data_IF_460904652870
#
_entry.id   IF_460904652870
#
_cell.length_a   1.000
_cell.length_b   1.000
_cell.length_c   1.000
_cell.angle_alpha   90.00
_cell.angle_beta   90.00
_cell.angle_gamma   90.00
#
_symmetry.space_group_name_H-M   'P 1'
#
loop_
_entity.id
_entity.type
_entity.pdbx_description
1 polymer ?
#
# COMPACT_ATOMS: atom_id res chain seq x y z
N UNK A 1 19.85 -17.34 10.55
CA UNK A 1 18.64 -17.87 9.41
C UNK A 1 19.18 -17.53 8.09
N UNK A 2 18.55 -17.98 7.20
CA UNK A 2 19.09 -17.88 6.18
C UNK A 2 18.63 -16.54 5.26
N UNK A 3 19.76 -15.27 4.47
CA UNK A 3 19.38 -14.52 3.73
C UNK A 3 18.41 -13.99 3.07
N UNK A 4 17.34 -15.35 2.32
CA UNK A 4 16.06 -15.57 1.82
C UNK A 4 15.31 -14.91 3.12
N UNK A 5 15.35 -15.84 3.99
CA UNK A 5 14.28 -15.50 5.09
C UNK A 5 14.43 -14.18 5.71
N UNK A 6 15.56 -13.47 5.49
CA UNK A 6 15.95 -12.17 6.38
C UNK A 6 15.07 -11.64 5.12
N UNK A 7 15.32 -11.61 3.90
CA UNK A 7 14.48 -10.61 2.62
C UNK A 7 13.38 -11.15 2.86
N UNK A 8 12.69 -11.89 2.89
CA UNK A 8 11.63 -11.96 2.79
C UNK A 8 10.50 -11.23 4.21
N UNK A 9 10.99 -11.53 4.98
CA UNK A 9 10.69 -10.73 6.51
C UNK A 9 10.84 -9.29 6.26
N UNK A 10 11.88 -8.41 5.99
CA UNK A 10 11.95 -7.35 5.55
C UNK A 10 10.81 -6.95 4.42
N UNK A 11 10.96 -7.17 3.73
CA UNK A 11 9.79 -7.16 2.53
C UNK A 11 8.62 -7.14 2.82
N UNK A 12 8.12 -8.31 4.00
CA UNK A 12 7.11 -8.50 4.02
C UNK A 12 6.59 -7.53 5.00
N UNK A 13 7.32 -6.66 6.57
CA UNK A 13 6.65 -6.02 7.35
C UNK A 13 7.36 -4.89 7.17
N UNK A 14 7.73 -4.26 6.23
CA UNK A 14 8.39 -2.59 6.09
C UNK A 14 7.94 -2.70 4.88
N UNK A 15 8.36 -2.95 3.90
CA UNK A 15 8.08 -2.16 2.38
C UNK A 15 8.65 -3.89 1.21
N UNK A 16 7.03 -4.09 -0.12
CA UNK A 16 7.65 -4.74 -0.51
C UNK A 16 8.94 -4.28 -1.59
N UNK A 17 9.75 -5.61 -1.55
CA UNK A 17 10.86 -5.18 -2.49
C UNK A 17 12.08 -4.90 -1.59
N UNK A 18 11.80 -4.39 -0.41
CA UNK A 18 13.21 -3.86 0.62
C UNK A 18 14.37 -5.20 0.60
N UNK A 19 13.85 -6.12 1.18
CA UNK A 19 14.73 -7.20 1.34
C UNK A 19 15.74 -7.52 0.22
N UNK A 20 14.90 -7.50 -1.24
CA UNK A 20 16.03 -8.06 -2.20
C UNK A 20 16.69 -7.01 -2.61
N UNK A 21 16.39 -5.46 -2.08
CA UNK A 21 17.64 -4.49 -2.32
C UNK A 21 18.66 -4.38 -1.63
N UNK A 22 18.14 -4.40 0.21
CA UNK A 22 19.22 -4.71 0.96
C UNK A 22 20.01 -5.62 1.20
N UNK A 23 19.37 -6.90 1.14
CA UNK A 23 20.11 -7.76 2.26
C UNK A 23 20.53 -8.83 0.68
N UNK A 24 19.57 -9.54 -0.42
CA UNK A 24 19.83 -10.04 -1.85
C UNK A 24 20.42 -8.94 -2.78
N UNK A 25 20.96 -7.92 -2.63
CA UNK A 25 20.74 -7.20 -3.56
C UNK A 25 20.97 -7.09 -5.07
N UNK A 26 19.74 -7.64 -5.03
CA UNK A 26 18.86 -7.35 -6.36
C UNK A 26 18.37 -6.15 -6.63
N UNK A 27 19.16 -5.24 -6.64
CA UNK A 27 18.33 -3.94 -7.02
C UNK A 27 17.31 -3.78 -8.20
N UNK A 28 17.17 -4.71 -9.31
CA UNK A 28 16.40 -4.11 -10.37
C UNK A 28 15.21 -5.27 -9.53
N UNK A 29 15.12 -6.16 -8.83
CA UNK A 29 14.21 -7.16 -8.66
C UNK A 29 13.30 -6.03 -7.38
N UNK A 30 14.25 -5.68 -6.57
CA UNK A 30 13.26 -4.88 -5.68
C UNK A 30 13.04 -3.93 -5.46
N UNK A 31 13.40 -2.96 -6.92
CA UNK A 31 12.67 -1.93 -7.32
C UNK A 31 10.94 -2.43 -8.11
N UNK A 32 11.29 -3.46 -9.04
CA UNK A 32 10.35 -3.96 -9.68
C UNK A 32 8.76 -4.07 -8.35
N UNK A 33 9.24 -4.15 -7.56
CA UNK A 33 7.95 -4.69 -6.44
C UNK A 33 7.52 -3.07 -5.68
N UNK A 34 8.98 -2.68 -5.31
CA UNK A 34 8.85 -1.50 -5.16
C UNK A 34 8.06 0.12 -5.26
N UNK A 35 8.49 0.18 -6.50
CA UNK A 35 8.18 1.17 -7.16
C UNK A 35 7.01 1.57 -7.52
N UNK A 36 5.87 0.34 -8.23
CA UNK A 36 4.43 0.16 -8.37
C UNK A 36 3.75 0.17 -6.76
N UNK A 37 4.50 -0.30 -5.69
CA UNK A 37 3.94 -0.44 -4.40
C UNK A 37 3.60 1.00 -3.82
N UNK A 38 4.75 1.67 -3.69
CA UNK A 38 4.96 2.82 -3.53
C UNK A 38 4.16 4.20 -4.08
N UNK A 39 3.99 3.86 -5.74
CA UNK A 39 2.97 4.98 -6.69
C UNK A 39 1.69 4.56 -5.86
N UNK A 40 1.22 3.16 -5.72
CA UNK A 40 -0.20 2.67 -5.64
C UNK A 40 -0.32 3.00 -3.97
N UNK A 41 0.49 3.26 -2.93
CA UNK A 41 0.16 3.79 -1.24
C UNK A 41 0.15 5.26 -1.41
N UNK A 42 0.93 6.04 -2.05
CA UNK A 42 0.73 7.75 -2.37
C UNK A 42 -0.43 7.98 -2.95
N UNK A 43 -1.25 6.91 -4.03
CA UNK A 43 -2.04 7.20 -4.98
C UNK A 43 -3.27 7.49 -3.43
N UNK A 44 -3.55 6.09 -2.97
CA UNK A 44 -4.16 6.22 -2.30
C UNK A 44 -3.88 6.80 -0.92
N UNK A 45 -3.28 7.14 -0.43
CA UNK A 45 -2.85 8.59 0.62
C UNK A 45 -3.55 9.82 0.27
N UNK A 46 -3.35 9.93 -0.85
CA UNK A 46 -3.70 11.20 -1.61
C UNK A 46 -5.68 11.26 -1.72
N UNK A 47 -6.27 10.01 -2.08
CA UNK A 47 -7.08 9.93 -1.57
C UNK A 47 -8.24 10.08 -0.66
N UNK A 48 -7.53 9.65 0.40
CA UNK A 48 -7.66 9.62 2.28
C UNK A 48 -7.46 11.25 2.25
N UNK A 49 -6.75 11.53 2.10
CA UNK A 49 -6.50 13.16 2.20
C UNK A 49 -7.37 14.10 2.08
N UNK A 50 -7.83 13.82 0.43
CA UNK A 50 -8.90 14.27 0.08
C UNK A 50 -9.98 14.17 0.60
N UNK A 51 -10.62 13.05 1.13
CA UNK A 51 -12.05 12.46 1.24
C UNK A 51 -12.08 13.12 3.52
N UNK A 52 -10.94 13.03 4.12
CA UNK A 52 -10.86 13.70 5.39
C UNK A 52 -10.90 15.05 4.69
N UNK A 53 -10.36 16.14 4.18
CA UNK A 53 -10.47 17.32 3.92
C UNK A 53 -12.08 17.85 3.98
N UNK A 54 -12.32 16.98 2.61
CA UNK A 54 -13.79 17.31 2.27
C UNK A 54 -14.70 16.77 3.78
N UNK A 55 -14.55 15.92 4.53
CA UNK A 55 -15.08 15.51 6.35
C UNK A 55 -15.10 16.65 6.99
N UNK A 56 -13.74 16.96 7.11
CA UNK A 56 -13.78 18.19 7.76
C UNK A 56 -14.18 19.34 7.77
N UNK A 57 -14.75 20.05 6.18
CA UNK A 57 -15.28 20.53 5.47
C UNK A 57 -16.69 20.83 5.99
N UNK A 58 -17.49 19.56 5.71
CA UNK A 58 -18.75 19.38 6.24
C UNK A 58 -18.82 19.07 7.60
N UNK A 59 -17.97 19.34 8.19
CA UNK A 59 -18.31 19.20 9.61
C UNK A 59 -18.16 20.59 10.33
N UNK A 60 -17.36 21.57 10.21
CA UNK A 60 -16.66 22.56 10.39
C UNK A 60 -18.52 23.94 9.79
N UNK A 61 -19.14 22.68 8.46
CA UNK A 61 -20.27 23.81 7.75
C UNK A 61 -21.28 23.67 8.83
N UNK A 62 -21.72 22.40 9.74
CA UNK A 62 -22.82 21.68 10.07
C UNK A 62 -23.18 20.92 9.27
N UNK A 63 -23.04 20.99 8.06
CA UNK A 63 -23.30 19.88 6.98
C UNK A 63 -23.28 18.57 7.27
N UNK A 64 -22.77 18.24 8.59
CA UNK A 64 -22.70 16.30 9.29
C UNK A 64 -23.96 15.71 9.20
N UNK A 65 -24.74 14.74 8.78
CA UNK A 65 -25.52 14.38 9.62
C UNK A 65 -25.34 13.62 10.75
N UNK A 66 -26.68 14.24 11.61
CA UNK A 66 -26.79 13.68 13.15
C UNK A 66 -26.91 12.32 13.51
N UNK A 67 -27.54 11.57 11.87
CA UNK A 67 -27.44 10.57 12.06
C UNK A 67 -25.83 9.62 12.07
N UNK A 68 -25.42 9.15 13.17
CA UNK A 68 -24.21 8.33 13.11
C UNK A 68 -24.08 7.31 11.88
N UNK A 69 -25.43 6.48 11.11
CA UNK A 69 -25.43 5.90 9.97
C UNK A 69 -25.27 6.33 8.64
N UNK A 70 -25.99 7.61 8.59
CA UNK A 70 -25.25 8.72 7.49
C UNK A 70 -24.08 8.93 7.61
N UNK A 71 -23.52 9.19 8.70
CA UNK A 71 -21.97 9.98 8.64
C UNK A 71 -21.04 9.12 8.12
N UNK A 72 -21.58 7.23 8.48
CA UNK A 72 -20.79 6.37 7.83
C UNK A 72 -20.46 6.13 6.57
N UNK A 73 -21.78 6.33 5.61
CA UNK A 73 -22.35 6.03 4.19
C UNK A 73 -21.74 7.42 3.68
N UNK A 74 -21.30 8.47 4.19
CA UNK A 74 -20.77 9.69 3.59
C UNK A 74 -19.51 9.46 3.37
N UNK A 75 -18.96 8.29 4.79
CA UNK A 75 -17.31 8.49 4.91
C UNK A 75 -16.98 7.46 3.90
N UNK A 76 -17.77 6.39 3.69
CA UNK A 76 -17.49 5.19 2.75
C UNK A 76 -17.61 6.02 0.82
N UNK A 77 -18.53 7.09 0.90
CA UNK A 77 -18.77 7.80 -0.62
C UNK A 77 -17.59 8.83 -0.80
N UNK A 78 -16.49 9.21 0.75
CA UNK A 78 -15.38 10.30 0.24
C UNK A 78 -14.34 9.50 -0.15
N UNK A 79 -14.49 8.30 0.82
CA UNK A 79 -12.89 7.47 0.57
C UNK A 79 -12.64 7.04 -0.77
N UNK A 80 -13.24 7.21 -1.90
CA UNK A 80 -12.58 6.63 -2.78
C UNK A 80 -12.07 7.54 -4.04
N UNK A 81 -11.00 6.92 -4.58
CA UNK A 81 -10.00 7.56 -5.77
C UNK A 81 -11.22 6.44 -6.80
N UNK A 82 -10.63 7.46 -8.28
CA UNK A 82 -10.64 6.74 -9.29
C UNK A 82 -9.87 5.38 -9.07
N UNK A 83 -10.30 3.92 -9.03
CA UNK A 83 -8.92 3.21 -8.88
C UNK A 83 -8.44 2.54 -7.88
N UNK A 84 -9.30 3.28 -6.59
CA UNK A 84 -9.05 2.59 -5.05
C UNK A 84 -8.98 1.47 -5.48
N UNK A 85 -9.85 0.30 -5.28
CA UNK A 85 -9.75 -1.32 -5.59
C UNK A 85 -8.95 -1.79 -6.68
N UNK A 86 -8.18 -0.92 -7.41
CA UNK A 86 -7.20 -1.44 -8.77
C UNK A 86 -5.68 -1.36 -7.99
N UNK A 87 -5.33 0.17 -7.17
CA UNK A 87 -4.39 0.45 -6.23
C UNK A 87 -4.08 -0.15 -5.01
N UNK A 88 -4.90 -1.17 -4.54
CA UNK A 88 -5.41 -1.76 -3.18
C UNK A 88 -4.43 -3.43 -3.92
N UNK A 89 -5.06 -4.01 -4.64
CA UNK A 89 -4.85 -4.98 -5.20
C UNK A 89 -3.34 -4.85 -5.95
N UNK A 90 -2.42 -3.84 -6.48
CA UNK A 90 -1.73 -3.36 -7.43
C UNK A 90 -0.52 -3.71 -5.83
N UNK A 91 -0.90 -2.80 -4.36
CA UNK A 91 -0.07 -2.64 -3.20
C UNK A 91 -0.39 -4.17 -3.07
N UNK A 92 -1.12 -4.91 -3.20
CA UNK A 92 -1.40 -6.84 -2.46
C UNK A 92 -0.66 -7.38 -3.14
N UNK A 93 -0.21 -7.31 -4.55
CA UNK A 93 0.17 -8.36 -5.46
C UNK A 93 1.86 -7.96 -5.38
N UNK A 94 2.23 -6.53 -5.11
CA UNK A 94 3.20 -6.71 -4.94
C UNK A 94 4.18 -6.85 -3.81
N UNK A 95 3.23 -7.29 -3.26
CA UNK A 95 3.65 -7.49 -1.35
C UNK A 95 3.71 -8.75 -1.37
N UNK A 96 2.88 -9.67 -2.12
CA UNK A 96 2.86 -10.92 -2.02
C UNK A 96 3.79 -11.34 -2.83
N UNK A 97 3.73 -11.28 -4.26
CA UNK A 97 5.29 -11.39 -5.18
C UNK A 97 6.40 -11.03 -4.44
N UNK A 98 6.86 -10.21 -3.85
CA UNK A 98 8.23 -10.00 -3.19
C UNK A 98 8.36 -10.76 -1.96
N UNK A 99 7.53 -11.26 -1.17
CA UNK A 99 7.95 -12.70 -0.49
C UNK A 99 7.99 -13.98 -1.41
N UNK A 100 7.12 -14.18 -2.37
CA UNK A 100 7.79 -15.38 -3.28
C UNK A 100 9.05 -15.26 -3.71
N UNK A 101 9.22 -14.22 -4.45
CA UNK A 101 10.85 -13.56 -4.82
C UNK A 101 11.75 -13.91 -3.75
N UNK A 102 11.41 -13.18 -2.12
CA UNK A 102 12.47 -13.32 -1.49
C UNK A 102 12.53 -15.05 -1.10
N UNK A 103 11.91 -16.00 -1.07
CA UNK A 103 11.64 -17.43 -0.79
C UNK A 103 12.22 -17.87 -1.73
N UNK A 104 11.42 -17.88 -3.03
CA UNK A 104 11.62 -18.87 -3.52
C UNK A 104 13.11 -18.88 -4.74
N UNK A 105 13.10 -17.46 -5.54
CA UNK A 105 14.19 -17.42 -6.26
C UNK A 105 15.46 -17.49 -5.81
N UNK A 106 16.37 -18.78 -5.86
CA UNK A 106 18.02 -18.99 -5.46
C UNK A 106 18.63 -17.60 -5.87
N UNK A 107 19.97 -17.50 -5.65
CA UNK A 107 20.75 -16.78 -6.13
C UNK A 107 21.60 -17.03 -7.00
N UNK A 108 21.93 -16.43 -8.12
CA UNK A 108 22.83 -17.14 -9.23
C UNK A 108 24.41 -17.15 -8.43
N UNK A 109 24.56 -18.81 -8.11
CA UNK A 109 25.68 -19.11 -7.88
C UNK A 109 27.20 -18.04 -8.55
#
# INVERSE_FOLDING_TARGET
>A
MKQSTKSALLSGLVLPGIGQLVIQKRRIRGLLFMVPALAAFLWLMYGLSMATMKLMYDAATGNLPTDIAAVTDRLLGYATVPGYSIALWIMFACWLASLLDALLIKDKA
#
